data_IF_774969315732
#
_entry.id   IF_774969315732
#
_cell.length_a   1.000
_cell.length_b   1.000
_cell.length_c   1.000
_cell.angle_alpha   90.00
_cell.angle_beta   90.00
_cell.angle_gamma   90.00
#
_symmetry.space_group_name_H-M   'P 1'
#
loop_
_entity.id
_entity.type
_entity.pdbx_description
1 polymer ?
#
# COMPACT_ATOMS: atom_id res chain seq x y z
N UNK A 1 -7.31 10.32 -16.87
CA UNK A 1 -7.05 9.94 -15.62
C UNK A 1 -6.90 8.70 -14.92
N UNK A 2 -8.06 7.67 -14.91
CA UNK A 2 -8.11 6.32 -14.18
C UNK A 2 -6.84 5.77 -14.84
N UNK A 3 -6.59 5.54 -16.22
CA UNK A 3 -5.91 4.69 -17.05
C UNK A 3 -4.52 5.31 -16.58
N UNK A 4 -4.16 6.37 -16.54
CA UNK A 4 -2.75 6.79 -15.70
C UNK A 4 -2.45 6.05 -14.71
N UNK A 5 -4.12 6.14 -13.56
CA UNK A 5 -3.65 5.68 -12.45
C UNK A 5 -3.69 4.02 -12.25
N UNK A 6 -3.96 3.13 -13.42
CA UNK A 6 -3.79 2.19 -13.57
C UNK A 6 -2.35 1.70 -13.77
N UNK A 7 -1.58 2.09 -15.04
CA UNK A 7 -0.61 2.30 -15.43
C UNK A 7 0.37 2.20 -14.38
N UNK A 8 0.13 3.43 -13.42
CA UNK A 8 1.32 3.57 -12.48
C UNK A 8 1.30 2.56 -11.44
N UNK A 9 0.20 2.23 -11.03
CA UNK A 9 -0.12 1.01 -10.69
C UNK A 9 0.66 -0.29 -10.96
N UNK A 10 0.64 -0.43 -12.09
CA UNK A 10 0.61 -1.98 -12.25
C UNK A 10 2.51 -1.18 -12.41
N UNK A 11 3.10 -0.42 -12.73
CA UNK A 11 4.67 0.03 -12.67
C UNK A 11 4.80 -0.45 -11.27
N UNK A 12 3.76 0.03 -10.24
CA UNK A 12 4.63 -0.16 -8.85
C UNK A 12 4.61 -1.31 -8.41
N UNK A 13 3.91 -2.39 -8.93
CA UNK A 13 3.51 -3.91 -8.68
C UNK A 13 5.00 -4.65 -9.54
N UNK A 14 5.27 -4.17 -10.84
CA UNK A 14 6.75 -4.33 -11.44
C UNK A 14 7.57 -3.96 -10.31
N UNK A 15 7.90 -2.56 -9.85
CA UNK A 15 8.75 -2.21 -9.18
C UNK A 15 9.02 -2.95 -7.71
N UNK A 16 7.81 -3.59 -6.89
CA UNK A 16 7.97 -4.45 -5.98
C UNK A 16 8.49 -5.81 -6.06
N UNK A 17 8.74 -6.90 -7.40
CA UNK A 17 8.89 -7.52 -8.24
C UNK A 17 10.20 -7.62 -8.02
N UNK A 18 10.64 -6.08 -8.60
CA UNK A 18 11.83 -6.05 -8.65
C UNK A 18 12.81 -5.98 -7.45
N UNK A 19 11.98 -5.75 -6.25
CA UNK A 19 12.48 -5.21 -4.73
C UNK A 19 13.07 -3.48 -4.44
N UNK A 20 12.55 -2.75 -5.55
CA UNK A 20 12.57 -1.25 -6.05
C UNK A 20 11.45 -0.91 -5.03
N UNK A 21 11.46 -0.78 -3.93
CA UNK A 21 10.55 -0.52 -2.73
C UNK A 21 9.74 1.10 -3.01
N UNK A 22 11.00 1.75 -3.12
CA UNK A 22 10.98 3.54 -3.19
C UNK A 22 10.34 3.98 -4.60
N UNK A 23 11.00 3.30 -5.09
CA UNK A 23 10.15 3.11 -6.62
C UNK A 23 8.70 3.08 -6.63
N UNK A 24 9.05 1.56 -6.12
CA UNK A 24 7.30 1.31 -6.00
C UNK A 24 6.21 2.47 -5.29
N UNK A 25 7.20 2.50 -4.03
CA UNK A 25 5.65 3.59 -3.47
C UNK A 25 5.49 4.77 -4.29
N UNK A 26 6.50 5.55 -4.84
CA UNK A 26 6.20 6.50 -5.71
C UNK A 26 5.22 6.48 -6.39
N UNK A 27 5.28 5.44 -7.56
CA UNK A 27 4.03 4.90 -8.14
C UNK A 27 2.93 4.88 -7.61
N UNK A 28 2.73 4.16 -6.73
CA UNK A 28 1.37 3.86 -5.94
C UNK A 28 1.03 5.15 -5.27
N UNK A 29 1.39 6.09 -5.17
CA UNK A 29 0.98 7.35 -4.50
C UNK A 29 1.35 8.09 -5.66
N UNK A 30 1.51 8.33 -6.47
CA UNK A 30 0.76 8.93 -8.01
C UNK A 30 -0.03 8.50 -8.28
N UNK A 31 -0.04 6.67 -8.61
CA UNK A 31 -1.70 6.58 -8.92
C UNK A 31 -2.66 6.59 -7.40
N UNK A 32 -2.21 6.84 -6.66
CA UNK A 32 -3.71 6.91 -5.43
C UNK A 32 -3.55 8.73 -5.51
N UNK A 33 -2.76 9.61 -5.96
CA UNK A 33 -3.56 10.95 -6.35
C UNK A 33 -3.94 10.81 -7.54
N UNK A 34 -4.14 9.90 -8.87
CA UNK A 34 -4.68 10.46 -9.85
C UNK A 34 -6.18 9.55 -9.37
N UNK A 35 -6.47 8.51 -9.11
CA UNK A 35 -7.59 7.94 -8.69
C UNK A 35 -7.89 7.46 -6.96
N UNK A 36 -8.73 8.33 -6.43
CA UNK A 36 -8.60 8.35 -4.81
C UNK A 36 -9.16 6.99 -4.88
N UNK A 37 -10.13 6.70 -5.57
CA UNK A 37 -10.90 5.16 -5.16
C UNK A 37 -10.49 4.13 -5.70
N UNK A 38 -9.15 4.43 -6.33
CA UNK A 38 -8.60 3.11 -6.77
C UNK A 38 -7.91 2.04 -5.53
N UNK A 39 -8.84 1.31 -5.25
CA UNK A 39 -8.25 0.48 -3.86
C UNK A 39 -6.74 -0.25 -4.65
N UNK A 40 -5.96 -0.67 -5.08
CA UNK A 40 -5.26 -1.25 -5.85
C UNK A 40 -4.11 -0.27 -5.74
N UNK A 41 -4.19 1.11 -5.56
CA UNK A 41 -3.22 2.10 -5.53
C UNK A 41 -2.57 2.14 -3.97
N UNK A 42 -3.54 2.14 -3.01
CA UNK A 42 -3.25 2.61 -1.61
C UNK A 42 -2.93 1.10 -1.37
N UNK A 43 -3.56 -0.29 -1.43
CA UNK A 43 -2.81 -1.15 -0.98
C UNK A 43 -1.48 -1.20 -1.69
N UNK A 44 -1.09 -1.48 -2.42
CA UNK A 44 0.85 -0.99 -3.19
C UNK A 44 1.13 -0.09 -2.74
N UNK A 45 0.86 1.05 -1.79
CA UNK A 45 1.54 1.84 -1.13
C UNK A 45 2.17 1.02 0.31
N UNK A 46 0.74 1.12 0.72
CA UNK A 46 1.01 0.09 2.12
C UNK A 46 2.08 -1.05 1.97
N UNK A 47 2.27 -2.01 0.92
CA UNK A 47 2.91 -3.42 1.00
C UNK A 47 4.51 -2.49 0.46
N UNK A 48 4.59 -1.43 -0.33
CA UNK A 48 5.81 -0.87 -0.54
C UNK A 48 6.92 -0.37 0.47
N UNK A 49 5.94 0.71 1.56
CA UNK A 49 6.06 0.88 2.72
C UNK A 49 6.61 -0.70 3.61
N UNK A 50 5.74 -1.46 3.36
CA UNK A 50 5.96 -2.66 4.09
C UNK A 50 7.36 -3.51 4.31
N UNK A 51 8.14 -3.53 2.37
CA UNK A 51 9.14 -3.74 1.95
C UNK A 51 10.48 -3.08 2.25
N UNK A 52 10.10 -1.98 3.40
CA UNK A 52 11.19 -1.13 3.48
C UNK A 52 11.29 -1.17 5.01
N UNK A 53 12.88 -0.91 5.57
CA UNK A 53 13.44 -1.27 6.67
C UNK A 53 12.08 -0.26 7.18
N UNK A 54 12.01 -1.11 8.68
CA UNK A 54 10.73 -0.83 9.99
C UNK A 54 11.57 0.75 10.40
N UNK A 55 10.54 1.19 10.33
CA UNK A 55 10.33 3.02 11.34
C UNK A 55 8.93 3.15 11.31
N UNK A 56 8.71 3.79 12.61
CA UNK A 56 7.32 3.79 12.87
C UNK A 56 6.95 4.30 11.98
N UNK A 57 7.31 5.76 11.64
CA UNK A 57 6.19 6.51 10.41
C UNK A 57 6.01 5.58 9.33
N UNK A 58 7.10 4.71 8.59
CA UNK A 58 6.26 3.83 7.73
C UNK A 58 5.39 2.83 8.01
N UNK A 59 5.56 2.57 9.18
CA UNK A 59 4.56 1.25 9.65
C UNK A 59 3.06 1.97 9.92
N UNK A 60 3.68 3.45 10.25
CA UNK A 60 1.94 4.22 10.44
C UNK A 60 1.43 4.77 9.28
N UNK A 61 2.11 5.13 8.43
CA UNK A 61 1.79 5.29 7.11
C UNK A 61 0.93 4.05 5.95
N UNK A 62 1.78 2.47 6.28
CA UNK A 62 0.98 1.69 5.86
C UNK A 62 -0.04 1.12 5.90
N UNK A 63 -0.09 1.62 7.57
CA UNK A 63 -1.62 1.14 8.31
C UNK A 63 -2.65 2.03 7.56
N UNK A 64 -2.66 3.38 7.50
CA UNK A 64 -3.01 4.39 6.86
C UNK A 64 -3.79 3.82 5.71
N UNK A 65 -2.21 3.50 4.34
CA UNK A 65 -3.02 3.30 3.41
C UNK A 65 -3.73 1.63 3.24
N UNK A 66 -3.50 0.67 3.67
CA UNK A 66 -4.57 -0.61 4.58
C UNK A 66 -5.90 -0.21 4.37
N UNK A 67 -6.09 0.75 5.22
CA UNK A 67 -7.28 1.67 5.51
C UNK A 67 -7.79 2.01 4.44
N UNK A 68 -7.43 2.93 3.60
CA UNK A 68 -7.64 3.53 2.95
C UNK A 68 -8.24 2.65 1.43
N UNK A 69 -7.25 1.87 1.40
CA UNK A 69 -7.66 0.40 0.14
C UNK A 69 -8.76 -0.13 0.89
N UNK A 70 -9.17 -0.41 1.79
CA UNK A 70 -10.44 -0.80 2.61
C UNK A 70 -11.64 -0.25 2.81
N UNK A 71 -11.36 1.36 2.73
CA UNK A 71 -12.48 1.95 2.38
C UNK A 71 -13.01 2.56 1.06
N UNK A 72 -12.57 1.26 -0.17
CA UNK A 72 -12.97 1.98 -1.27
C UNK A 72 -13.89 1.02 -1.55
N UNK A 73 -14.72 1.33 -2.33
CA UNK A 73 -15.95 0.76 -3.25
C UNK A 73 -15.36 -0.26 -4.11
N UNK A 74 -14.48 -0.04 -4.87
CA UNK A 74 -13.92 -0.95 -5.94
C UNK A 74 -13.38 -1.87 -5.35
N UNK A 75 -13.11 -2.14 -4.00
CA UNK A 75 -12.37 -3.07 -3.67
C UNK A 75 -13.27 -5.04 -3.50
N UNK A 76 -12.82 -5.81 -4.04
CA UNK A 76 -13.17 -7.05 -3.93
C UNK A 76 -13.99 -7.72 -2.76
N UNK A 77 -14.61 -8.53 -2.34
CA UNK A 77 -14.87 -8.89 -0.98
C UNK A 77 -13.65 -10.41 -1.12
N UNK A 78 -13.27 -10.90 -2.20
CA UNK A 78 -11.91 -11.49 -2.36
C UNK A 78 -11.27 -11.32 -2.06
N UNK A 79 -10.45 -9.94 -2.04
CA UNK A 79 -9.49 -9.39 -1.96
C UNK A 79 -9.45 -8.42 -0.60
N UNK A 80 -10.60 -8.33 0.37
CA UNK A 80 -10.66 -7.55 1.44
C UNK A 80 -9.84 -8.77 2.65
N UNK A 81 -9.64 -9.67 2.30
CA UNK A 81 -8.92 -10.95 3.18
C UNK A 81 -7.51 -10.48 3.50
N UNK A 82 -7.10 -10.37 1.84
CA UNK A 82 -5.32 -10.09 2.04
C UNK A 82 -5.72 -8.85 2.44
N UNK A 83 -6.60 -7.74 1.97
CA UNK A 83 -6.03 -6.14 2.79
C UNK A 83 -6.05 -6.43 4.41
N UNK A 84 -6.57 -6.77 5.13
CA UNK A 84 -6.90 -6.89 6.38
C UNK A 84 -5.67 -7.77 6.64
N UNK A 85 -5.04 -8.93 6.36
CA UNK A 85 -4.03 -9.74 6.56
C UNK A 85 -2.35 -8.73 6.70
N UNK A 86 -2.54 -7.95 5.55
CA UNK A 86 -1.35 -7.21 5.80
C UNK A 86 -1.01 -5.63 6.83
N UNK A 87 -2.88 -5.19 7.05
CA UNK A 87 -3.00 -4.31 8.16
C UNK A 87 -2.48 -4.73 9.22
N UNK A 88 -3.13 -6.16 9.67
CA UNK A 88 -2.81 -6.52 10.91
C UNK A 88 -1.26 -7.15 10.88
N UNK A 89 -0.72 -7.32 10.17
CA UNK A 89 1.15 -6.94 9.82
C UNK A 89 1.59 -5.97 10.53
N UNK A 90 1.09 -5.13 9.82
CA UNK A 90 1.64 -3.33 9.78
C UNK A 90 1.59 -3.24 10.90
N UNK A 91 -0.18 -3.49 11.59
CA UNK A 91 0.12 -2.95 13.25
C UNK A 91 1.24 -3.41 13.66
N UNK A 92 1.13 -5.20 13.35
CA UNK A 92 2.24 -5.94 14.54
C UNK A 92 3.57 -4.99 14.45
N UNK A 93 4.33 -5.09 13.59
CA UNK A 93 5.27 -4.00 12.91
C UNK A 93 5.16 -2.70 13.74
N UNK A 94 4.31 -2.16 13.82
CA UNK A 94 3.68 -0.59 14.63
C UNK A 94 4.23 -1.16 16.24
N UNK A 95 3.82 -2.37 16.57
CA UNK A 95 3.62 -2.34 18.26
C UNK A 95 4.95 -2.80 18.51
N UNK A 96 5.63 -3.64 17.66
CA UNK A 96 7.20 -3.91 17.63
C UNK A 96 8.34 -3.29 18.02
N UNK A 97 7.93 -1.94 16.77
CA UNK A 97 8.62 -0.86 16.96
C UNK A 97 8.62 0.11 17.74
N UNK A 98 7.53 0.28 18.38
CA UNK A 98 7.26 0.66 19.80
C UNK A 98 7.81 0.25 21.34
N UNK A 99 8.51 -0.85 20.78
CA UNK A 99 8.56 -1.83 22.13
C UNK A 99 9.69 -2.08 22.19
N UNK A 100 10.83 -1.93 21.35
CA UNK A 100 12.02 -2.06 20.81
C UNK A 100 13.07 -0.55 21.44
#
# INVERSE_FOLDING_TARGET
RQQAAVVLANRAAANMGLRKAVAALADAQRAADLDPAYWKAHWRCGLALMMMGVRIERSEQAIAAFKRALSCDGLPPAERENVCKALEAAEHRLREGRDA
#
